data_IF_456084232856
#
_entry.id   IF_456084232856
#
_cell.length_a   1.000
_cell.length_b   1.000
_cell.length_c   1.000
_cell.angle_alpha   90.00
_cell.angle_beta   90.00
_cell.angle_gamma   90.00
#
_symmetry.space_group_name_H-M   'P 1'
#
loop_
_entity.id
_entity.type
_entity.pdbx_description
1 polymer ?
#
# COMPACT_ATOMS: atom_id res chain seq x y z
N UNK A 1 11.28 10.24 -8.45
CA UNK A 1 10.64 9.75 -7.56
C UNK A 1 10.65 8.44 -7.85
N UNK A 2 11.07 7.52 -6.56
CA UNK A 2 10.10 6.47 -6.19
C UNK A 2 9.42 6.23 -5.15
N UNK A 3 8.42 4.97 -4.30
CA UNK A 3 8.17 5.09 -3.60
C UNK A 3 8.45 3.74 -3.07
N UNK A 4 9.04 3.41 -2.15
CA UNK A 4 9.56 2.08 -1.16
C UNK A 4 8.58 1.88 -0.66
N UNK A 5 8.37 0.33 -0.87
CA UNK A 5 7.10 -0.43 0.37
C UNK A 5 8.34 -1.09 1.26
N UNK A 6 7.70 -0.90 2.77
CA UNK A 6 8.62 -1.89 4.00
C UNK A 6 7.31 -2.28 4.59
N UNK A 7 7.91 -3.19 5.39
CA UNK A 7 6.98 -4.11 6.25
C UNK A 7 7.78 -3.88 7.65
N UNK A 8 7.14 -3.54 8.83
CA UNK A 8 7.46 -3.37 10.20
C UNK A 8 6.90 -4.15 10.77
N UNK A 9 7.67 -4.99 10.91
CA UNK A 9 7.18 -6.37 12.09
C UNK A 9 6.37 -5.71 13.54
N UNK A 10 4.93 -6.00 13.68
CA UNK A 10 4.50 -5.90 14.76
C UNK A 10 4.88 -6.40 15.95
N UNK A 11 5.57 -6.57 16.27
CA UNK A 11 6.31 -7.64 17.51
C UNK A 11 6.96 -6.31 18.50
N UNK A 12 6.37 -7.08 19.95
CA UNK A 12 7.03 -6.40 20.90
C UNK A 12 8.30 -5.90 20.96
N UNK A 13 9.08 -6.13 20.65
CA UNK A 13 10.71 -6.03 20.62
C UNK A 13 10.65 -4.63 19.98
N UNK A 14 9.85 -4.61 19.50
CA UNK A 14 9.61 -3.32 18.89
C UNK A 14 8.87 -2.50 19.24
N UNK A 15 7.18 -2.55 18.78
CA UNK A 15 6.38 -1.69 19.30
C UNK A 15 6.34 -1.03 20.59
N UNK A 16 6.35 -1.77 21.46
CA UNK A 16 6.34 -1.13 22.51
C UNK A 16 7.72 -0.82 23.75
N UNK A 17 8.81 -0.89 23.05
CA UNK A 17 9.87 -0.22 23.48
C UNK A 17 9.55 1.31 23.42
N UNK A 18 10.15 1.58 24.73
CA UNK A 18 10.66 3.41 24.54
C UNK A 18 11.35 4.01 23.15
N UNK A 19 12.41 3.02 22.74
CA UNK A 19 13.31 3.81 21.39
C UNK A 19 12.27 3.12 20.11
N UNK A 20 11.37 2.62 20.02
CA UNK A 20 10.94 2.30 18.56
C UNK A 20 10.24 3.87 18.28
N UNK A 21 11.12 3.41 16.58
CA UNK A 21 10.67 4.73 15.88
C UNK A 21 9.00 4.94 15.30
N UNK A 22 8.56 3.98 15.89
CA UNK A 22 7.01 3.71 15.49
C UNK A 22 6.14 3.55 16.38
N UNK A 23 6.84 4.52 17.86
CA UNK A 23 5.29 4.68 18.81
C UNK A 23 4.47 5.05 19.24
N UNK A 24 4.63 6.73 18.30
CA UNK A 24 3.67 7.15 18.56
C UNK A 24 2.61 7.60 17.47
N UNK A 25 3.20 6.63 15.94
CA UNK A 25 2.97 6.33 14.75
C UNK A 25 1.37 5.54 15.20
N UNK A 26 2.20 4.29 16.07
CA UNK A 26 1.01 3.36 16.71
C UNK A 26 0.25 3.62 17.39
N UNK A 27 0.51 4.96 18.44
CA UNK A 27 -0.79 5.03 19.41
C UNK A 27 -1.31 6.10 18.21
N UNK A 28 -1.60 7.08 17.31
CA UNK A 28 -2.36 7.48 17.08
C UNK A 28 -3.19 6.33 15.89
N UNK A 29 -2.44 5.80 15.66
CA UNK A 29 -3.62 4.51 14.95
C UNK A 29 -3.96 4.04 15.87
N UNK A 30 -4.00 3.38 16.83
CA UNK A 30 -4.67 2.70 18.28
C UNK A 30 -6.14 3.84 18.09
N UNK A 31 -5.74 5.22 18.62
CA UNK A 31 -6.74 6.28 18.81
C UNK A 31 -7.93 5.89 17.58
N UNK A 32 -7.15 6.11 16.18
CA UNK A 32 -8.47 6.28 15.13
C UNK A 32 -9.12 5.21 15.18
N UNK A 33 -8.39 4.02 15.47
CA UNK A 33 -9.08 2.31 15.47
C UNK A 33 -10.35 2.50 16.19
N UNK A 34 -10.24 3.28 17.73
CA UNK A 34 -11.01 2.88 18.74
C UNK A 34 -12.04 3.80 18.43
N UNK A 35 -11.60 4.94 18.04
CA UNK A 35 -12.85 5.94 17.49
C UNK A 35 -14.18 5.26 16.64
N UNK A 36 -13.51 4.60 15.85
CA UNK A 36 -14.00 3.81 14.66
C UNK A 36 -14.34 2.11 14.98
N UNK A 37 -14.59 2.09 16.66
CA UNK A 37 -15.07 1.06 17.21
C UNK A 37 -14.26 -0.53 16.47
N UNK A 38 -13.03 -0.37 16.07
CA UNK A 38 -12.23 -1.12 15.80
C UNK A 38 -11.01 -1.48 16.86
N UNK A 39 -10.26 -3.19 16.16
CA UNK A 39 -9.60 -3.50 17.45
C UNK A 39 -8.29 -2.47 17.49
N UNK A 40 -7.04 -2.36 17.95
CA UNK A 40 -5.94 -1.51 18.33
C UNK A 40 -5.19 -2.73 17.26
N UNK A 41 -3.89 -1.83 16.85
CA UNK A 41 -2.99 -3.10 15.82
C UNK A 41 -2.12 -3.76 16.96
N UNK A 42 -2.90 -5.14 16.21
CA UNK A 42 -2.05 -6.40 16.49
C UNK A 42 -0.74 -6.85 17.13
N UNK A 43 -0.59 -6.14 18.25
CA UNK A 43 1.16 -6.12 18.42
C UNK A 43 1.62 -7.28 19.02
N UNK A 44 2.24 -8.11 18.88
CA UNK A 44 2.57 -10.08 19.32
C UNK A 44 3.65 -9.33 19.90
N UNK A 45 3.70 -10.09 21.35
CA UNK A 45 4.83 -10.38 22.41
C UNK A 45 5.95 -11.41 21.67
N UNK A 46 5.44 -12.17 20.72
CA UNK A 46 6.30 -12.82 20.35
C UNK A 46 5.54 -13.64 19.05
N UNK A 47 6.56 -13.87 18.39
CA UNK A 47 6.19 -13.99 17.17
C UNK A 47 7.61 -15.22 16.46
N UNK A 48 7.31 -16.50 16.54
CA UNK A 48 8.25 -17.46 16.30
C UNK A 48 8.99 -17.12 14.70
N UNK A 49 9.96 -17.16 14.28
CA UNK A 49 10.66 -17.22 12.62
C UNK A 49 10.50 -15.38 12.31
N UNK A 50 9.90 -14.17 12.81
CA UNK A 50 10.14 -13.07 12.68
C UNK A 50 10.83 -12.52 13.71
N UNK A 51 11.95 -11.39 13.09
CA UNK A 51 12.87 -10.75 13.96
C UNK A 51 12.04 -9.18 13.49
N UNK A 52 12.27 -8.31 14.71
CA UNK A 52 12.09 -6.84 14.80
C UNK A 52 12.56 -5.93 13.55
N UNK A 53 13.13 -6.92 12.16
CA UNK A 53 14.16 -5.93 11.33
C UNK A 53 12.86 -5.39 10.64
N UNK A 54 12.67 -4.27 10.08
CA UNK A 54 12.18 -3.57 9.07
C UNK A 54 13.12 -3.85 7.77
N UNK A 55 11.99 -4.29 6.92
CA UNK A 55 12.71 -4.58 5.38
C UNK A 55 11.76 -4.10 4.32
N UNK A 56 12.79 -4.09 3.58
CA UNK A 56 11.87 -3.46 2.59
C UNK A 56 11.09 -4.72 1.71
N UNK A 57 10.49 -4.46 0.53
CA UNK A 57 9.35 -5.51 -0.04
C UNK A 57 9.26 -5.05 -1.46
N UNK A 58 9.12 -4.12 -2.20
CA UNK A 58 9.52 -3.68 -3.42
C UNK A 58 9.29 -1.96 -3.45
N UNK A 59 9.78 -1.33 -4.67
CA UNK A 59 10.09 -0.36 -4.85
C UNK A 59 9.53 0.13 -5.99
N UNK A 60 8.75 1.28 -6.91
CA UNK A 60 8.24 1.54 -8.14
C UNK A 60 8.05 3.09 -8.31
N UNK A 61 8.64 3.21 -9.55
CA UNK A 61 8.31 5.07 -10.18
C UNK A 61 6.59 5.25 -9.28
N UNK A 62 6.66 6.21 -8.83
CA UNK A 62 5.12 7.17 -8.48
C UNK A 62 4.42 7.16 -9.28
N UNK A 63 5.24 7.56 -10.73
CA UNK A 63 3.60 7.88 -11.70
C UNK A 63 3.11 6.23 -11.65
N UNK A 64 3.87 5.15 -11.76
CA UNK A 64 3.68 3.34 -11.74
C UNK A 64 2.28 3.16 -11.13
N UNK A 65 2.60 4.09 -9.56
CA UNK A 65 1.46 3.72 -8.81
C UNK A 65 0.02 4.27 -9.27
N UNK A 66 0.21 5.50 -9.86
CA UNK A 66 -1.19 6.11 -10.21
C UNK A 66 -1.43 5.69 -11.42
N UNK A 67 -0.96 4.68 -12.27
CA UNK A 67 -1.25 4.17 -13.25
C UNK A 67 -2.39 2.86 -12.46
N UNK A 68 -1.75 2.57 -11.68
CA UNK A 68 -2.95 1.32 -11.04
C UNK A 68 -3.78 2.09 -10.72
N UNK A 69 -3.79 2.85 -9.68
CA UNK A 69 -5.20 3.25 -9.04
C UNK A 69 -6.13 4.00 -10.16
N UNK A 70 -5.22 4.63 -11.63
CA UNK A 70 -6.41 4.74 -12.49
C UNK A 70 -6.96 3.22 -13.22
N UNK A 71 -6.69 2.59 -13.27
CA UNK A 71 -6.53 1.29 -13.78
C UNK A 71 -8.28 0.55 -12.90
N UNK A 72 -7.91 0.54 -11.62
CA UNK A 72 -8.50 0.24 -10.13
C UNK A 72 -9.78 1.28 -10.88
N UNK A 73 -9.92 2.58 -10.36
CA UNK A 73 -11.18 3.75 -10.94
C UNK A 73 -11.55 3.01 -11.60
N UNK A 74 -11.10 2.58 -13.01
CA UNK A 74 -11.72 2.65 -14.52
C UNK A 74 -12.27 1.61 -14.09
N UNK A 75 -11.97 0.48 -13.56
CA UNK A 75 -12.49 -0.62 -13.15
C UNK A 75 -14.08 -0.52 -12.59
N UNK A 76 -13.65 -0.36 -10.82
CA UNK A 76 -14.92 -0.07 -10.18
C UNK A 76 -16.05 0.66 -10.66
N UNK A 77 -15.52 2.29 -11.55
CA UNK A 77 -16.75 2.87 -12.62
C UNK A 77 -17.23 1.95 -13.66
N UNK A 78 -16.63 0.85 -13.63
CA UNK A 78 -17.23 -0.37 -14.71
C UNK A 78 -16.90 0.65 -16.42
N UNK A 79 -15.79 0.86 -16.31
CA UNK A 79 -15.20 1.85 -17.43
C UNK A 79 -14.38 0.91 -17.76
N UNK A 80 -14.08 0.78 -19.42
CA UNK A 80 -12.72 0.38 -19.91
C UNK A 80 -11.30 0.54 -19.16
N UNK A 81 -10.36 -0.38 -18.94
CA UNK A 81 -9.30 -0.28 -18.53
C UNK A 81 -8.37 -0.62 -19.63
N UNK A 82 -8.13 0.82 -19.89
CA UNK A 82 -7.03 1.15 -21.35
C UNK A 82 -5.69 0.90 -20.82
N UNK A 83 -4.60 0.43 -21.36
CA UNK A 83 -3.48 1.35 -21.30
C UNK A 83 -3.12 2.71 -21.43
N UNK A 84 -2.14 2.97 -20.81
CA UNK A 84 -1.91 4.39 -20.77
C UNK A 84 -0.25 4.83 -21.01
N UNK A 85 0.41 5.79 -22.07
CA UNK A 85 2.01 6.11 -21.69
C UNK A 85 1.98 6.86 -20.77
N UNK A 86 1.34 7.85 -20.50
CA UNK A 86 1.30 8.89 -19.54
C UNK A 86 -0.19 9.33 -18.71
N UNK A 87 -0.14 9.65 -17.73
CA UNK A 87 -1.55 9.71 -17.40
C UNK A 87 -2.08 11.14 -17.53
N UNK A 88 -1.56 11.83 -18.24
CA UNK A 88 -2.25 13.07 -18.55
C UNK A 88 -2.92 13.72 -17.58
N UNK A 89 -4.31 14.30 -17.94
CA UNK A 89 -5.16 14.85 -16.86
C UNK A 89 -6.55 14.22 -16.40
N UNK A 90 -6.19 12.82 -17.26
CA UNK A 90 -7.56 11.67 -17.38
C UNK A 90 -7.73 11.11 -15.65
N UNK A 91 -6.29 10.66 -14.95
CA UNK A 91 -6.64 10.44 -14.06
C UNK A 91 -7.32 11.34 -12.64
N UNK A 92 -6.90 12.50 -12.88
CA UNK A 92 -7.48 13.82 -12.06
C UNK A 92 -8.58 14.27 -12.26
N UNK A 93 -8.96 13.91 -13.83
CA UNK A 93 -11.08 13.71 -13.74
C UNK A 93 -11.04 12.58 -13.44
N UNK A 94 -10.78 11.55 -13.30
CA UNK A 94 -11.38 10.25 -12.78
C UNK A 94 -11.44 10.56 -11.00
N UNK A 95 -10.43 11.06 -10.85
CA UNK A 95 -10.86 11.45 -8.66
C UNK A 95 -11.83 12.35 -8.77
N UNK A 96 -12.14 13.82 -9.43
CA UNK A 96 -13.12 14.28 -9.65
C UNK A 96 -14.50 13.67 -9.45
N UNK A 97 -14.11 13.15 -10.83
CA UNK A 97 -15.61 12.39 -11.19
C UNK A 97 -16.19 11.24 -10.10
N UNK A 98 -15.19 10.52 -9.72
CA UNK A 98 -15.65 9.32 -8.64
C UNK A 98 -15.16 9.36 -7.28
N UNK A 99 -14.66 10.83 -6.80
CA UNK A 99 -14.44 11.51 -5.18
C UNK A 99 -14.81 10.61 -4.26
N UNK A 100 -16.42 10.00 -4.23
CA UNK A 100 -16.71 9.46 -2.91
C UNK A 100 -16.18 7.48 -3.21
N UNK A 101 -16.06 7.46 -4.10
CA UNK A 101 -15.52 6.37 -4.73
C UNK A 101 -14.14 5.78 -3.96
N UNK A 102 -13.63 7.04 -5.00
CA UNK A 102 -12.07 7.15 -4.16
C UNK A 102 -11.64 7.16 -2.65
N UNK A 103 -12.75 7.72 -2.16
CA UNK A 103 -12.17 8.30 -0.13
C UNK A 103 -12.74 6.73 -0.19
N UNK A 104 -13.52 5.82 -0.66
CA UNK A 104 -13.87 4.98 0.41
C UNK A 104 -12.32 3.46 -0.01
N UNK A 105 -11.52 3.61 -0.99
CA UNK A 105 -10.89 3.04 -1.42
C UNK A 105 -9.57 2.68 -0.24
N UNK A 106 -9.12 2.21 -0.23
CA UNK A 106 -7.48 1.78 0.37
C UNK A 106 -6.41 1.80 -0.40
N UNK A 107 -6.54 1.64 -1.55
CA UNK A 107 -5.32 1.86 -2.52
C UNK A 107 -5.43 2.89 -3.48
N UNK A 108 -7.03 3.71 -3.48
CA UNK A 108 -6.90 5.30 -4.19
C UNK A 108 -6.56 6.35 -3.08
N UNK A 109 -7.31 6.35 -2.03
CA UNK A 109 -7.22 7.28 -1.07
C UNK A 109 -6.51 6.85 -0.18
N UNK A 110 -5.11 7.03 -0.27
CA UNK A 110 -3.78 6.70 0.69
C UNK A 110 -2.78 7.78 0.02
N UNK A 111 -1.88 8.12 0.88
CA UNK A 111 -0.56 9.16 0.48
C UNK A 111 0.63 7.76 0.71
N UNK A 112 1.17 8.01 -0.92
CA UNK A 112 2.11 7.33 -1.55
C UNK A 112 3.79 7.74 -1.37
N UNK A 113 3.78 8.70 -0.02
CA UNK A 113 5.31 8.53 0.58
C UNK A 113 5.28 8.88 2.25
N UNK A 114 4.24 8.54 2.27
CA UNK A 114 3.70 8.76 4.29
C UNK A 114 2.66 7.80 4.61
N UNK A 115 1.88 7.25 4.02
CA UNK A 115 0.87 6.29 4.41
C UNK A 115 1.23 5.39 4.92
N UNK A 116 0.72 4.05 6.06
CA UNK A 116 0.94 3.36 6.30
C UNK A 116 -0.90 2.41 6.29
N UNK A 117 -0.31 0.64 5.94
CA UNK A 117 -1.38 -0.26 6.07
C UNK A 117 -1.66 -0.91 6.96
N UNK A 118 -2.25 -1.04 8.03
CA UNK A 118 -1.94 -1.96 8.98
C UNK A 118 -2.50 -3.31 8.98
N UNK A 119 -2.39 -4.20 9.88
CA UNK A 119 -3.34 -5.59 9.35
C UNK A 119 -4.55 -6.05 10.35
N UNK A 120 -4.98 -4.70 9.85
CA UNK A 120 -6.80 -4.81 10.87
C UNK A 120 -7.33 -4.94 9.63
N UNK A 121 -8.50 -5.43 9.77
CA UNK A 121 -9.96 -5.23 8.98
C UNK A 121 -10.57 -4.13 8.71
N UNK A 122 -10.59 -3.37 7.76
CA UNK A 122 -11.81 -1.96 8.27
C UNK A 122 -12.16 -1.73 6.81
N UNK A 123 -13.96 -1.55 6.77
CA UNK A 123 -14.54 -1.69 5.02
C UNK A 123 -13.69 -0.52 4.01
N UNK A 124 -12.83 0.78 4.73
CA UNK A 124 -13.22 1.97 4.25
C UNK A 124 -11.84 2.35 4.73
N UNK A 125 -11.00 3.54 4.06
CA UNK A 125 -9.59 3.97 5.04
C UNK A 125 -10.26 5.00 5.75
N UNK A 126 -9.45 5.38 6.98
CA UNK A 126 -9.81 5.85 8.41
C UNK A 126 -9.05 7.51 8.22
N UNK A 127 -9.65 8.14 8.25
CA UNK A 127 -9.01 9.85 8.07
C UNK A 127 -9.61 10.30 9.04
N UNK A 128 -8.67 11.33 9.65
CA UNK A 128 -9.27 12.46 10.86
C UNK A 128 -7.84 13.21 10.75
N UNK A 129 -7.96 14.33 11.62
CA UNK A 129 -7.00 15.61 11.48
C UNK A 129 -5.88 14.96 11.70
N UNK A 130 -5.86 14.38 12.90
CA UNK A 130 -4.14 13.84 13.55
C UNK A 130 -3.42 12.41 12.56
N UNK A 131 -4.44 11.80 11.66
CA UNK A 131 -3.72 11.07 10.86
C UNK A 131 -3.36 11.70 9.46
N UNK A 132 -4.04 13.04 9.32
CA UNK A 132 -3.81 14.04 8.05
C UNK A 132 -1.79 14.59 8.86
N UNK A 133 -1.93 14.69 9.98
CA UNK A 133 -0.97 16.08 10.08
C UNK A 133 0.42 14.78 10.25
N UNK A 134 0.01 13.62 10.32
CA UNK A 134 1.10 12.42 10.07
C UNK A 134 1.73 11.60 8.74
N UNK A 135 0.71 11.07 8.33
CA UNK A 135 1.19 9.94 6.61
C UNK A 135 0.08 10.14 5.97
N UNK A 136 -1.58 10.43 6.35
CA UNK A 136 -2.52 10.63 4.95
C UNK A 136 -3.46 9.63 6.11
N UNK A 137 -4.68 9.20 5.04
CA UNK A 137 -5.41 7.73 5.41
C UNK A 137 -4.93 6.76 5.89
N UNK A 138 -5.23 5.93 7.17
CA UNK A 138 -4.56 4.63 7.26
C UNK A 138 -5.50 3.74 6.73
N UNK A 139 -4.97 3.10 5.99
CA UNK A 139 -5.33 2.10 5.41
C UNK A 139 -5.09 0.68 6.04
N UNK A 140 -6.27 -0.54 5.50
CA UNK A 140 -6.54 -1.51 6.15
C UNK A 140 -5.59 -2.40 5.05
N UNK A 141 -4.62 -3.48 5.40
CA UNK A 141 -3.90 -4.09 4.40
C UNK A 141 -4.67 -5.45 3.86
N UNK A 142 -5.93 -5.69 4.61
CA UNK A 142 -7.16 -6.40 3.89
C UNK A 142 -7.73 -5.67 3.12
N UNK A 143 -7.83 -4.65 3.20
CA UNK A 143 -8.90 -3.72 2.37
C UNK A 143 -8.34 -3.81 0.70
N UNK A 144 -7.14 -3.16 0.89
CA UNK A 144 -5.78 -3.31 -0.07
C UNK A 144 -5.77 -4.53 -0.95
N UNK A 145 -5.27 -5.67 0.36
CA UNK A 145 -5.60 -6.65 -0.78
C UNK A 145 -6.81 -7.32 -1.46
N UNK A 146 -8.05 -6.97 -1.21
CA UNK A 146 -9.46 -7.29 -2.00
C UNK A 146 -9.66 -6.47 -2.77
N UNK A 147 -9.06 -4.88 -3.08
CA UNK A 147 -8.85 -4.17 -4.32
C UNK A 147 -7.31 -4.37 -5.03
N UNK A 148 -6.54 -4.75 -4.79
CA UNK A 148 -5.63 -5.11 -5.46
C UNK A 148 -6.12 -6.70 -6.22
N UNK A 149 -7.03 -7.69 -5.50
CA UNK A 149 -7.33 -8.89 -6.37
C UNK A 149 -8.50 -8.65 -7.23
N UNK A 150 -9.64 -7.05 -6.98
CA UNK A 150 -10.74 -6.85 -7.87
C UNK A 150 -9.93 -6.43 -9.02
N UNK A 151 -8.92 -5.23 -9.63
CA UNK A 151 -8.15 -4.86 -10.35
C UNK A 151 -7.28 -6.03 -11.12
N UNK A 152 -6.97 -7.38 -10.74
CA UNK A 152 -5.81 -8.52 -10.99
C UNK A 152 -6.15 -8.76 -12.50
N UNK A 153 -7.39 -9.29 -12.99
CA UNK A 153 -7.67 -9.88 -13.89
C UNK A 153 -7.75 -8.56 -14.86
N UNK A 154 -8.10 -7.13 -15.07
CA UNK A 154 -7.96 -6.16 -15.98
C UNK A 154 -6.30 -5.95 -16.25
N UNK A 155 -5.55 -6.24 -15.25
CA UNK A 155 -4.48 -6.62 -15.85
C UNK A 155 -3.37 -7.63 -15.92
N UNK A 156 -4.47 -8.86 -16.36
CA UNK A 156 -4.25 -9.78 -17.00
C UNK A 156 -3.52 -10.51 -16.16
N UNK A 157 -3.52 -10.21 -14.80
CA UNK A 157 -2.63 -11.15 -13.54
C UNK A 157 -3.90 -12.20 -12.38
N UNK A 158 -3.23 -13.28 -12.65
CA UNK A 158 -4.16 -14.66 -11.96
C UNK A 158 -4.02 -14.13 -10.47
N UNK A 159 -4.49 -13.54 -9.67
CA UNK A 159 -4.10 -13.37 -8.32
C UNK A 159 -4.18 -14.53 -6.81
N UNK A 160 -4.73 -16.00 -8.08
CA UNK A 160 -4.24 -17.43 -7.12
C UNK A 160 -2.94 -17.62 -7.70
N UNK A 161 -2.58 -17.43 -8.48
CA UNK A 161 -1.21 -17.75 -8.90
C UNK A 161 -0.20 -16.45 -9.30
N UNK A 162 -0.13 -15.52 -9.11
CA UNK A 162 0.48 -14.49 -9.56
C UNK A 162 2.25 -14.66 -9.77
N UNK A 163 2.58 -13.66 -10.68
CA UNK A 163 3.93 -13.72 -10.94
C UNK A 163 4.54 -13.38 -9.83
N UNK A 164 6.14 -13.43 -9.77
CA UNK A 164 6.70 -13.97 -9.05
C UNK A 164 6.88 -12.18 -8.50
N UNK A 165 6.95 -11.73 -7.53
CA UNK A 165 7.30 -10.14 -7.13
C UNK A 165 8.56 -9.62 -7.32
N UNK A 166 8.52 -8.18 -7.65
CA UNK A 166 9.62 -7.59 -8.32
C UNK A 166 10.84 -7.76 -6.99
N UNK A 167 12.11 -7.75 -7.40
CA UNK A 167 12.97 -8.03 -6.12
C UNK A 167 12.98 -6.15 -5.11
N UNK A 168 13.25 -6.48 -4.10
CA UNK A 168 12.93 -5.47 -2.77
C UNK A 168 14.52 -4.71 -3.29
N UNK A 169 14.14 -3.16 -3.14
CA UNK A 169 15.40 -2.63 -3.19
C UNK A 169 16.59 -2.54 -2.05
N UNK A 170 17.62 -2.75 -2.31
CA UNK A 170 18.94 -2.71 -1.62
C UNK A 170 19.00 -2.46 -0.37
N UNK A 171 18.19 -0.78 -0.36
CA UNK A 171 18.87 0.54 0.51
C UNK A 171 17.69 1.34 0.30
N UNK A 172 17.63 1.77 1.44
CA UNK A 172 16.10 3.12 1.32
C UNK A 172 16.74 4.00 0.03
N UNK A 173 15.85 4.16 -1.11
CA UNK A 173 15.74 5.18 -1.78
C UNK A 173 15.76 6.40 -1.23
N UNK A 174 16.36 7.56 -2.04
CA UNK A 174 16.39 8.92 -0.96
C UNK A 174 14.87 9.77 -2.03
N UNK A 175 14.37 10.05 -1.47
CA UNK A 175 13.35 11.41 -1.69
C UNK A 175 13.34 11.90 -3.39
N UNK A 176 14.44 12.12 -4.09
CA UNK A 176 14.60 12.73 -5.47
C UNK A 176 14.97 11.75 -6.07
N UNK A 177 15.96 10.64 -5.52
CA UNK A 177 16.22 9.11 -6.47
C UNK A 177 15.16 8.67 -7.33
N UNK A 178 15.13 7.87 -8.17
CA UNK A 178 14.09 7.54 -9.43
C UNK A 178 14.27 5.84 -8.97
N UNK A 179 13.51 5.17 -8.96
CA UNK A 179 13.08 3.40 -8.62
C UNK A 179 14.43 2.90 -9.61
N UNK A 180 15.09 2.23 -8.87
CA UNK A 180 16.00 1.19 -9.80
C UNK A 180 15.30 0.71 -11.47
N UNK A 181 16.06 0.96 -12.27
CA UNK A 181 15.42 0.39 -13.23
C UNK A 181 15.26 -0.60 -13.35
N UNK A 182 13.56 -0.67 -13.76
CA UNK A 182 13.00 -2.95 -13.96
C UNK A 182 13.17 -3.08 -15.71
N UNK A 183 13.45 -4.09 -15.92
CA UNK A 183 13.05 -4.17 -16.97
C UNK A 183 11.52 -5.27 -16.87
N UNK A 184 10.66 -4.10 -17.30
CA UNK A 184 9.34 -4.41 -17.24
C UNK A 184 9.03 -5.80 -18.44
N UNK A 185 7.92 -6.79 -18.27
CA UNK A 185 7.43 -7.35 -19.15
C UNK A 185 6.42 -7.16 -20.45
N UNK A 186 6.23 -7.38 -21.29
CA UNK A 186 6.00 -7.12 -22.91
C UNK A 186 4.38 -6.76 -22.88
N UNK A 187 4.01 -6.97 -21.37
CA UNK A 187 2.39 -6.42 -20.93
C UNK A 187 2.18 -4.95 -21.66
N UNK A 188 1.32 -4.40 -22.09
CA UNK A 188 0.96 -2.61 -22.09
C UNK A 188 0.32 -2.37 -20.42
N UNK A 189 0.15 -3.00 -19.72
CA UNK A 189 0.03 -2.39 -17.89
C UNK A 189 1.65 -2.99 -17.15
N UNK A 190 2.56 -3.31 -18.24
CA UNK A 190 3.94 -3.89 -17.14
C UNK A 190 3.98 -3.30 -15.87
N UNK A 191 3.55 -0.99 -15.56
CA UNK A 191 4.13 -0.78 -14.97
C UNK A 191 3.14 -0.84 -13.93
N UNK A 192 1.86 -0.93 -14.19
CA UNK A 192 0.86 -1.21 -13.11
C UNK A 192 0.83 -2.64 -12.41
N UNK A 193 1.48 -3.84 -13.20
CA UNK A 193 1.62 -5.17 -13.19
C UNK A 193 2.45 -5.02 -12.06
N UNK A 194 3.59 -4.33 -12.21
CA UNK A 194 5.03 -4.31 -11.18
C UNK A 194 4.44 -4.03 -9.81
N UNK A 195 3.83 -2.78 -9.83
CA UNK A 195 3.03 -1.87 -8.53
C UNK A 195 2.18 -3.01 -8.44
N UNK A 196 1.26 -3.35 -8.43
CA UNK A 196 0.22 -4.67 -8.44
C UNK A 196 1.12 -5.43 -7.50
N UNK A 197 2.31 -6.23 -8.19
CA UNK A 197 3.12 -7.38 -7.45
C UNK A 197 3.79 -7.17 -6.40
N UNK A 198 4.20 -5.77 -6.13
CA UNK A 198 4.53 -5.36 -5.13
C UNK A 198 3.94 -5.15 -4.25
N UNK A 199 2.62 -4.34 -4.31
CA UNK A 199 1.92 -3.98 -3.06
C UNK A 199 1.09 -5.41 -2.84
N UNK A 200 0.99 -6.11 -3.56
CA UNK A 200 0.34 -7.42 -2.93
C UNK A 200 1.07 -8.31 -2.91
N UNK A 201 2.42 -8.33 -2.71
CA UNK A 201 3.44 -9.17 -1.97
C UNK A 201 3.74 -8.77 -0.79
N UNK A 202 3.71 -7.58 -0.40
CA UNK A 202 3.40 -6.20 0.99
C UNK A 202 2.45 -6.82 1.90
N UNK A 203 1.12 -6.89 1.18
CA UNK A 203 -0.64 -7.05 1.43
C UNK A 203 -0.37 -8.52 2.09
N UNK A 204 -0.41 -9.41 1.26
CA UNK A 204 -0.27 -10.99 2.08
C UNK A 204 1.32 -11.40 3.20
N UNK A 205 2.63 -10.49 2.56
CA UNK A 205 3.01 -10.82 4.12
C UNK A 205 2.77 -10.21 5.21
N UNK A 206 2.27 -8.91 4.96
CA UNK A 206 2.03 -7.67 6.69
C UNK A 206 0.70 -9.10 7.06
N UNK A 207 -0.17 -9.24 6.09
CA UNK A 207 -1.73 -10.54 6.84
C UNK A 207 -0.72 -11.90 7.79
N UNK A 208 0.40 -12.58 6.83
CA UNK A 208 0.77 -13.67 7.16
C UNK A 208 1.35 -13.69 8.33
N UNK A 209 2.01 -12.50 8.87
CA UNK A 209 3.60 -12.50 9.59
C UNK A 209 3.09 -11.09 10.39
N UNK A 210 1.50 -10.31 10.67
CA UNK A 210 1.39 -9.29 11.23
C UNK A 210 2.06 -8.51 11.54
N UNK A 211 2.52 -7.81 10.58
CA UNK A 211 3.21 -6.74 9.88
C UNK A 211 2.59 -5.33 9.76
N UNK A 212 3.13 -4.19 9.98
CA UNK A 212 2.19 -2.88 9.09
C UNK A 212 3.29 -3.07 7.53
N UNK A 213 2.52 -1.83 6.54
CA UNK A 213 3.29 -1.62 5.45
C UNK A 213 3.62 0.05 5.79
N UNK A 214 4.70 0.67 5.22
CA UNK A 214 5.06 1.98 5.79
C UNK A 214 5.58 2.01 3.47
N UNK A 215 5.14 3.57 2.97
CA UNK A 215 6.00 3.87 2.31
C UNK A 215 6.68 5.12 2.61
N UNK A 216 8.26 4.72 2.37
CA UNK A 216 8.83 6.22 1.98
C UNK A 216 9.42 6.63 0.79
#
# INVERSE_FOLDING_TARGET
>A
MACDLWLVPLVDVLCHSPDNPFAEEIAVFDNALGEAGLPPVPVFAYMPGLTGDVAPVAGFDYEALHFLRRAYLLQLSGLAVTPVDALGGDYEQLLEMFEQSAQQSHLVWHFDHAGAYVPVDFPAPLSNDALLEGGGPLGSSHGLLRELEFVAASLGIDPGNPPAPPTPPTRPTELEEPAEPIAYDESPFARERHVWLGLHAAATRSLAQGSMIIFS
#
